data_IF_517308133057
#
_entry.id   IF_517308133057
#
_cell.length_a   1.000
_cell.length_b   1.000
_cell.length_c   1.000
_cell.angle_alpha   90.00
_cell.angle_beta   90.00
_cell.angle_gamma   90.00
#
_symmetry.space_group_name_H-M   'P 1'
#
loop_
_entity.id
_entity.type
_entity.pdbx_description
1 polymer ?
#
# COMPACT_ATOMS: atom_id res chain seq x y z
N UNK A 1 -2.46 -4.04 -6.15
CA UNK A 1 -2.94 -2.43 -5.86
C UNK A 1 -4.20 -2.10 -7.27
N UNK A 2 -4.92 -1.45 -7.18
CA UNK A 2 -5.36 -1.19 -8.50
C UNK A 2 -5.89 0.08 -8.32
N UNK A 3 -4.75 1.25 -9.09
CA UNK A 3 -4.59 2.41 -8.88
C UNK A 3 -5.16 3.73 -8.74
N UNK A 4 -6.94 3.29 -8.56
CA UNK A 4 -8.01 4.39 -8.21
C UNK A 4 -8.93 3.89 -7.24
N UNK A 5 -9.03 1.76 -7.42
CA UNK A 5 -10.04 1.75 -6.86
C UNK A 5 -10.01 0.66 -5.90
N UNK A 6 -10.93 1.07 -4.77
CA UNK A 6 -10.53 0.32 -3.50
C UNK A 6 -11.31 -0.75 -3.27
N UNK A 7 -11.04 -1.61 -2.27
CA UNK A 7 -12.19 -2.71 -2.11
C UNK A 7 -13.17 -2.56 -0.84
N UNK A 8 -14.68 -2.95 -1.76
CA UNK A 8 -15.60 -2.58 -1.59
C UNK A 8 -16.00 -4.01 -0.10
N UNK A 9 -16.63 -3.33 0.80
CA UNK A 9 -16.90 -4.09 1.85
C UNK A 9 -17.79 -5.26 1.79
N UNK A 10 -18.84 -5.18 0.49
CA UNK A 10 -19.71 -6.18 0.36
C UNK A 10 -18.74 -7.53 -0.87
N UNK A 11 -17.61 -7.31 -1.50
CA UNK A 11 -16.52 -7.60 -2.15
C UNK A 11 -16.73 -6.58 -3.80
N UNK A 12 -16.11 -7.06 -4.46
CA UNK A 12 -15.31 -6.18 -5.66
C UNK A 12 -14.49 -4.96 -5.31
N UNK A 13 -14.43 -4.13 -6.14
CA UNK A 13 -13.72 -2.67 -6.03
C UNK A 13 -14.66 -1.73 -6.67
N UNK A 14 -14.59 -0.60 -6.14
CA UNK A 14 -15.32 0.77 -6.04
C UNK A 14 -14.42 1.70 -6.49
N UNK A 15 -14.89 2.66 -7.18
CA UNK A 15 -14.16 4.23 -7.68
C UNK A 15 -15.24 5.25 -6.46
N UNK A 16 -14.26 5.86 -5.32
CA UNK A 16 -14.87 6.86 -4.40
C UNK A 16 -14.03 7.92 -5.03
N UNK A 17 -15.24 8.90 -5.49
CA UNK A 17 -14.68 10.31 -6.15
C UNK A 17 -13.89 11.18 -4.40
N UNK A 18 -12.78 11.77 -4.97
CA UNK A 18 -12.20 12.45 -3.64
C UNK A 18 -11.39 11.36 -2.71
N UNK A 19 -12.12 10.28 -2.29
CA UNK A 19 -10.72 9.42 -1.71
C UNK A 19 -9.64 9.09 -2.78
N UNK A 20 -10.01 8.76 -3.61
CA UNK A 20 -9.19 8.21 -4.97
C UNK A 20 -7.79 9.40 -5.29
N UNK A 21 -8.33 10.86 -4.51
CA UNK A 21 -7.05 11.50 -4.86
C UNK A 21 -6.03 11.69 -4.02
N UNK A 22 -6.32 10.79 -2.75
CA UNK A 22 -5.20 10.82 -1.40
C UNK A 22 -3.71 9.83 -2.41
N UNK A 23 -2.97 10.83 -1.83
CA UNK A 23 -1.74 9.68 -2.47
C UNK A 23 -1.22 8.96 -1.71
N UNK A 24 -0.68 7.83 -1.63
CA UNK A 24 0.05 6.78 -1.31
C UNK A 24 1.35 6.96 -0.14
N UNK A 25 1.68 6.51 1.19
CA UNK A 25 2.57 6.26 1.90
C UNK A 25 2.64 5.38 3.12
N UNK A 26 3.48 3.92 2.77
CA UNK A 26 3.34 3.37 3.42
C UNK A 26 3.56 3.61 4.85
N UNK A 27 4.53 4.21 4.92
CA UNK A 27 5.30 5.09 6.48
C UNK A 27 4.95 6.09 6.86
N UNK A 28 4.17 6.55 6.35
CA UNK A 28 3.88 8.28 6.57
C UNK A 28 2.51 8.72 6.52
N UNK A 29 1.57 7.34 6.23
CA UNK A 29 0.62 7.68 6.04
C UNK A 29 -0.33 8.49 7.71
N UNK A 30 -1.47 9.89 7.29
CA UNK A 30 -1.76 10.71 8.40
C UNK A 30 -3.23 10.87 8.28
N UNK A 31 -3.49 9.62 7.44
CA UNK A 31 -4.93 9.59 6.93
C UNK A 31 -5.10 7.93 7.22
N UNK A 32 -6.63 7.81 7.48
CA UNK A 32 -7.58 6.48 7.66
C UNK A 32 -8.33 6.19 6.44
N UNK A 33 -8.73 5.44 5.47
CA UNK A 33 -10.35 5.48 4.83
C UNK A 33 -10.73 4.60 5.83
N UNK A 34 -12.01 5.22 6.43
CA UNK A 34 -13.09 3.92 7.01
C UNK A 34 -14.11 3.77 6.09
N UNK A 35 -14.89 2.42 6.00
CA UNK A 35 -15.87 2.40 4.77
C UNK A 35 -17.10 2.01 6.12
N UNK A 36 -18.10 2.78 5.55
CA UNK A 36 -19.41 1.95 6.92
C UNK A 36 -20.26 1.35 5.54
N UNK A 37 -21.64 1.15 5.99
CA UNK A 37 -22.31 0.64 5.59
C UNK A 37 -23.18 2.10 4.28
N UNK A 38 -22.93 3.04 4.66
CA UNK A 38 -23.82 4.08 3.42
C UNK A 38 -22.89 4.98 2.46
N UNK A 39 -21.53 5.25 3.55
CA UNK A 39 -20.90 6.61 2.75
C UNK A 39 -19.04 5.99 3.61
N UNK A 40 -18.10 6.95 2.95
CA UNK A 40 -17.09 6.48 3.25
C UNK A 40 -16.20 7.43 4.38
N UNK A 41 -15.64 7.61 5.09
CA UNK A 41 -14.64 8.43 5.86
C UNK A 41 -13.35 8.50 5.30
N UNK A 42 -12.71 9.55 5.40
CA UNK A 42 -11.00 9.81 5.22
C UNK A 42 -10.92 10.62 6.63
N UNK A 43 -10.22 10.03 7.37
CA UNK A 43 -9.88 10.85 9.11
C UNK A 43 -8.53 11.16 8.85
N UNK A 44 -7.69 11.98 9.53
CA UNK A 44 -6.78 12.22 10.25
C UNK A 44 -6.31 11.44 11.40
N UNK A 45 -5.17 10.39 11.38
CA UNK A 45 -4.84 9.95 12.61
C UNK A 45 -3.94 10.76 13.60
N UNK A 46 -3.62 11.51 13.33
CA UNK A 46 -2.66 12.85 14.03
C UNK A 46 -3.62 14.35 13.64
N UNK A 47 -2.56 15.20 14.07
CA UNK A 47 -2.85 16.56 14.04
C UNK A 47 -1.73 16.98 12.70
N UNK A 48 -2.58 17.80 11.42
CA UNK A 48 -2.15 17.93 10.40
C UNK A 48 -2.09 19.72 10.44
N UNK A 49 -0.70 20.02 9.54
CA UNK A 49 -0.19 21.21 9.59
C UNK A 49 -1.18 22.22 8.27
N UNK A 50 -0.95 23.36 8.06
CA UNK A 50 -1.73 23.77 7.21
C UNK A 50 -0.23 23.76 6.08
N UNK A 51 -0.79 23.16 4.48
CA UNK A 51 -0.09 22.88 3.95
C UNK A 51 0.55 21.59 3.76
N UNK A 52 0.66 20.64 5.03
CA UNK A 52 1.05 19.73 4.67
C UNK A 52 0.09 18.75 3.86
N UNK A 53 0.55 17.48 3.41
CA UNK A 53 -0.42 16.62 2.18
C UNK A 53 -0.82 15.23 3.56
N UNK A 54 -2.01 15.52 2.51
CA UNK A 54 -2.90 13.92 3.35
C UNK A 54 -2.77 13.17 2.32
N UNK A 55 -2.29 11.93 3.44
CA UNK A 55 -1.46 10.66 2.68
C UNK A 55 -2.16 9.42 3.36
N UNK A 56 -3.11 8.33 2.63
CA UNK A 56 -3.49 6.92 3.30
C UNK A 56 -2.95 6.12 2.58
N UNK A 57 -2.67 4.60 3.44
CA UNK A 57 -1.89 3.65 3.52
C UNK A 57 -2.66 2.61 2.02
N UNK A 58 -2.38 3.21 1.11
CA UNK A 58 -3.39 2.20 -0.24
C UNK A 58 -2.87 0.27 0.49
N UNK A 59 -2.17 -0.14 1.71
CA UNK A 59 -1.98 -1.19 1.28
C UNK A 59 -0.29 -1.55 1.70
N UNK A 60 -0.32 -2.71 2.24
CA UNK A 60 1.22 -3.30 2.36
C UNK A 60 1.65 -3.79 1.62
N UNK A 61 2.12 -3.25 -0.10
CA UNK A 61 2.82 -3.59 -1.14
C UNK A 61 4.04 -3.13 -1.40
N UNK A 62 4.82 -4.10 -2.12
CA UNK A 62 6.29 -4.08 -2.32
C UNK A 62 6.35 -3.06 -3.38
N UNK A 63 7.83 -2.71 -3.36
CA UNK A 63 7.63 -1.39 -4.77
C UNK A 63 7.55 -2.26 -6.08
N UNK A 64 7.56 -3.41 -6.81
CA UNK A 64 6.78 -3.82 -7.37
C UNK A 64 5.85 -3.97 -8.00
N UNK A 65 5.06 -4.46 -6.89
CA UNK A 65 3.46 -4.70 -7.20
C UNK A 65 3.07 -2.92 -7.07
N UNK A 66 3.63 -1.94 -5.88
CA UNK A 66 3.52 -0.86 -6.60
C UNK A 66 3.35 -0.27 -7.78
N UNK A 67 4.43 -0.11 -8.68
CA UNK A 67 5.40 0.11 -9.76
C UNK A 67 4.21 -1.01 -11.14
N UNK A 68 3.90 -2.20 -10.57
CA UNK A 68 3.00 -2.62 -11.77
C UNK A 68 1.70 -2.16 -12.27
N UNK A 69 1.04 -1.96 -10.64
CA UNK A 69 -0.47 -1.58 -10.29
C UNK A 69 -0.71 -0.65 -10.51
N UNK A 70 0.12 0.56 -9.82
CA UNK A 70 -0.35 2.04 -10.12
C UNK A 70 0.95 2.98 -10.74
N UNK A 71 2.07 2.42 -11.13
CA UNK A 71 2.62 3.11 -11.89
C UNK A 71 3.37 4.11 -11.42
N UNK A 72 3.90 3.79 -9.38
CA UNK A 72 5.30 4.75 -8.84
C UNK A 72 5.53 3.65 -8.35
N UNK A 73 6.67 4.06 -7.57
CA UNK A 73 7.34 3.20 -6.23
C UNK A 73 7.48 4.34 -5.03
N UNK A 74 7.45 3.82 -3.55
CA UNK A 74 7.26 4.22 -2.57
C UNK A 74 8.96 4.17 -1.62
N UNK A 75 9.40 5.47 -1.36
CA UNK A 75 10.51 5.07 0.10
C UNK A 75 10.48 6.65 0.56
N UNK A 76 10.81 5.67 1.98
CA UNK A 76 11.10 4.34 2.65
C UNK A 76 9.79 3.69 2.05
N UNK A 77 9.80 2.34 2.21
CA UNK A 77 9.09 1.76 2.07
C UNK A 77 9.24 0.05 2.60
N UNK A 78 8.65 -0.24 3.87
CA UNK A 78 8.69 -1.26 4.78
C UNK A 78 8.31 -2.72 4.66
N UNK A 79 7.65 -2.54 3.38
CA UNK A 79 6.80 -3.72 2.78
C UNK A 79 7.56 -4.10 1.63
N UNK A 80 8.75 -3.30 0.85
CA UNK A 80 9.44 -3.72 -0.23
C UNK A 80 10.08 -5.05 0.36
N UNK A 81 9.70 -6.01 -1.00
CA UNK A 81 10.30 -7.41 -0.86
C UNK A 81 10.71 -7.97 -1.97
N UNK A 82 10.95 -8.90 -2.41
CA UNK A 82 11.40 -10.43 -3.82
C UNK A 82 10.68 -11.52 -3.29
N UNK A 83 9.82 -12.06 -4.85
CA UNK A 83 9.57 -12.93 -4.44
C UNK A 83 10.63 -13.76 -4.87
N UNK A 84 11.00 -14.64 -4.33
CA UNK A 84 12.15 -16.05 -4.24
C UNK A 84 11.22 -16.90 -4.48
N UNK A 85 11.34 -18.31 -5.37
CA UNK A 85 11.05 -19.53 -5.49
C UNK A 85 11.96 -20.60 -4.29
N UNK A 86 10.97 -21.30 -3.73
CA UNK A 86 11.82 -22.06 -2.51
C UNK A 86 12.99 -22.93 -2.70
N UNK A 87 13.21 -23.08 -4.10
CA UNK A 87 14.76 -24.05 -4.82
C UNK A 87 15.27 -23.60 -4.98
N UNK A 88 15.31 -22.07 -5.24
CA UNK A 88 16.30 -20.93 -5.40
C UNK A 88 16.89 -20.67 -3.81
N UNK A 89 15.96 -20.46 -3.14
CA UNK A 89 16.26 -19.65 -1.72
C UNK A 89 17.20 -21.20 -1.02
N UNK A 90 16.92 -22.82 -1.71
CA UNK A 90 17.08 -23.96 -0.41
C UNK A 90 18.58 -23.31 -1.54
N UNK A 91 19.00 -23.34 -2.63
CA UNK A 91 20.19 -23.37 -3.88
C UNK A 91 21.10 -22.69 -3.20
N UNK A 92 20.76 -21.09 -2.84
CA UNK A 92 21.37 -20.22 -2.20
C UNK A 92 21.95 -20.43 -0.51
N UNK A 93 21.16 -20.78 0.45
CA UNK A 93 21.53 -21.25 1.18
C UNK A 93 22.30 -22.90 1.54
N UNK A 94 22.24 -23.58 0.74
CA UNK A 94 23.11 -24.54 0.95
C UNK A 94 24.71 -24.49 0.29
N UNK A 95 24.21 -22.81 -0.84
CA UNK A 95 25.85 -22.59 -1.08
C UNK A 95 26.65 -21.42 -0.55
N UNK A 96 25.95 -20.85 0.36
CA UNK A 96 26.06 -20.10 1.68
C UNK A 96 27.04 -20.49 3.14
N UNK A 97 26.62 -21.64 3.86
CA UNK A 97 26.30 -21.92 4.95
C UNK A 97 27.36 -23.62 4.68
N UNK A 98 28.63 -23.72 5.23
CA UNK A 98 29.66 -24.78 5.55
C UNK A 98 29.15 -25.71 6.24
N UNK A 99 29.47 -27.25 5.77
CA UNK A 99 28.75 -28.15 6.51
C UNK A 99 28.86 -28.56 7.99
#
# INVERSE_FOLDING_TARGET
VQSRAHAAQGGGTILIPLADCFNHSPTNANCEVVQHEQHIEVVTTCDIDAGEELLICYGHFSNAELLYNAGFTAWPNDFDGLVVDSSELRAAVAAVLPE
#
